data_IF_497482293973
#
_entry.id   IF_497482293973
#
_cell.length_a   1.000
_cell.length_b   1.000
_cell.length_c   1.000
_cell.angle_alpha   90.00
_cell.angle_beta   90.00
_cell.angle_gamma   90.00
#
_symmetry.space_group_name_H-M   'P 1'
#
loop_
_entity.id
_entity.type
_entity.pdbx_description
1 polymer ?
#
# COMPACT_ATOMS: atom_id res chain seq x y z
N UNK A 1 -70.70 17.00 32.06
CA UNK A 1 -69.57 17.94 31.33
C UNK A 1 -68.83 17.38 31.55
N UNK A 2 -67.97 16.35 30.93
CA UNK A 2 -67.14 15.52 31.09
C UNK A 2 -65.64 16.44 30.10
N UNK A 3 -64.92 17.39 30.64
CA UNK A 3 -63.60 17.22 30.37
C UNK A 3 -62.65 16.27 30.04
N UNK A 4 -62.59 15.69 29.04
CA UNK A 4 -61.34 15.08 28.44
C UNK A 4 -60.00 15.50 27.79
N UNK A 5 -58.97 15.05 29.37
CA UNK A 5 -57.58 15.53 29.35
C UNK A 5 -56.82 14.74 27.67
N UNK A 6 -56.50 15.27 27.12
CA UNK A 6 -55.51 14.97 26.11
C UNK A 6 -54.04 14.74 26.54
N UNK A 7 -53.71 14.14 26.72
CA UNK A 7 -52.32 13.45 26.74
C UNK A 7 -51.65 13.53 25.74
N UNK A 8 -50.81 14.41 25.52
CA UNK A 8 -49.83 15.01 24.38
C UNK A 8 -48.40 13.68 24.97
N UNK A 9 -48.77 12.92 23.89
CA UNK A 9 -47.53 11.98 24.23
C UNK A 9 -46.22 12.72 23.34
N UNK A 10 -45.38 12.29 23.55
CA UNK A 10 -44.40 12.61 23.71
C UNK A 10 -43.46 11.63 22.74
N UNK A 11 -43.69 12.03 21.37
CA UNK A 11 -42.65 11.24 20.11
C UNK A 11 -41.36 11.91 20.62
N UNK A 12 -40.59 10.39 21.38
CA UNK A 12 -39.05 10.45 21.70
C UNK A 12 -38.60 10.32 20.19
N UNK A 13 -38.81 11.23 19.27
CA UNK A 13 -37.42 11.27 18.29
C UNK A 13 -36.26 10.85 18.81
N UNK A 14 -35.80 9.98 18.62
CA UNK A 14 -34.69 9.16 18.57
C UNK A 14 -33.68 9.60 17.43
N UNK A 15 -33.22 10.40 17.61
CA UNK A 15 -31.86 11.54 16.50
C UNK A 15 -30.97 9.79 16.78
N UNK A 16 -31.26 9.28 16.17
CA UNK A 16 -29.55 8.37 15.49
C UNK A 16 -29.15 9.06 14.37
N UNK A 17 -28.18 9.29 15.09
CA UNK A 17 -27.17 10.22 14.06
C UNK A 17 -26.96 9.15 12.79
N UNK A 18 -27.47 9.80 11.70
CA UNK A 18 -27.10 8.76 10.28
C UNK A 18 -25.49 8.72 10.27
N UNK A 19 -25.33 8.23 10.69
CA UNK A 19 -23.33 7.76 10.66
C UNK A 19 -22.88 7.28 9.07
N UNK A 20 -22.33 7.72 8.51
CA UNK A 20 -21.82 7.59 7.17
C UNK A 20 -20.76 5.83 7.59
N UNK A 21 -21.62 5.14 6.82
CA UNK A 21 -20.82 3.53 6.62
C UNK A 21 -19.93 3.61 5.68
N UNK A 22 -18.37 3.30 6.41
CA UNK A 22 -17.44 2.99 5.49
C UNK A 22 -16.59 1.68 6.07
N UNK A 23 -16.95 0.82 4.57
CA UNK A 23 -15.97 0.07 4.70
C UNK A 23 -14.19 0.09 4.49
N UNK A 24 -13.41 0.09 4.99
CA UNK A 24 -11.61 0.30 4.78
C UNK A 24 -11.44 -1.08 4.65
N UNK A 25 -10.97 -1.33 3.71
CA UNK A 25 -9.90 -2.55 2.92
C UNK A 25 -8.38 -1.83 2.91
N UNK A 26 -7.21 -2.35 4.27
CA UNK A 26 -5.68 -1.83 4.15
C UNK A 26 -5.04 -3.23 3.85
N UNK A 27 -3.68 -2.85 3.98
CA UNK A 27 -2.89 -4.29 4.20
C UNK A 27 -2.39 -4.05 5.30
N UNK A 28 -1.51 -4.91 5.98
CA UNK A 28 -1.61 -5.34 7.43
C UNK A 28 -0.99 -4.28 7.54
N UNK A 29 -1.42 -3.35 8.88
CA UNK A 29 -0.71 -2.31 9.62
C UNK A 29 0.71 -2.26 10.24
N UNK A 30 1.08 -4.10 10.58
CA UNK A 30 2.85 -4.96 10.81
C UNK A 30 3.49 -4.63 9.44
N UNK A 31 3.26 -4.04 7.90
CA UNK A 31 3.73 -4.46 6.75
C UNK A 31 5.12 -3.60 7.31
N UNK A 32 4.96 -2.21 7.27
CA UNK A 32 5.91 -1.46 7.46
C UNK A 32 5.57 -0.28 7.94
N UNK A 33 6.71 0.37 8.45
CA UNK A 33 6.73 1.66 9.69
C UNK A 33 5.43 2.90 8.74
N UNK A 34 5.55 2.59 7.12
CA UNK A 34 4.30 3.83 6.57
C UNK A 34 2.94 3.20 6.91
N UNK A 35 2.96 1.83 6.80
CA UNK A 35 1.55 0.86 6.84
C UNK A 35 1.18 1.56 8.22
N UNK A 36 1.62 1.64 9.31
CA UNK A 36 1.22 1.51 10.87
C UNK A 36 0.94 2.72 10.86
N UNK A 37 1.64 3.81 10.25
CA UNK A 37 1.12 5.78 9.97
C UNK A 37 0.18 5.68 9.63
N UNK A 38 0.06 5.32 8.40
CA UNK A 38 -1.57 4.95 7.50
C UNK A 38 -2.66 4.75 8.55
N UNK A 39 -2.23 3.65 8.67
CA UNK A 39 -3.49 3.15 9.36
C UNK A 39 -3.96 3.78 11.13
N UNK A 40 -2.81 4.14 11.82
CA UNK A 40 -3.17 4.89 12.73
C UNK A 40 -3.92 6.65 12.22
N UNK A 41 -3.75 6.96 10.92
CA UNK A 41 -4.07 8.05 10.54
C UNK A 41 -5.74 8.15 10.18
N UNK A 42 -5.65 6.44 9.63
CA UNK A 42 -7.36 6.05 8.85
C UNK A 42 -8.09 6.00 10.10
N UNK A 43 -7.73 5.75 11.11
CA UNK A 43 -8.51 5.17 12.52
C UNK A 43 -8.66 6.34 13.06
N UNK A 44 -8.11 7.58 12.64
CA UNK A 44 -8.02 8.90 13.98
C UNK A 44 -9.07 9.57 13.47
N UNK A 45 -9.27 9.35 11.70
CA UNK A 45 -10.60 10.18 10.79
C UNK A 45 -11.69 9.93 11.03
N UNK A 46 -11.33 8.48 11.18
CA UNK A 46 -13.39 7.48 10.41
C UNK A 46 -13.34 7.04 12.15
N UNK A 47 -13.76 8.17 13.05
CA UNK A 47 -14.38 7.91 14.22
C UNK A 47 -16.55 8.44 14.01
N UNK A 48 -16.59 7.36 14.84
CA UNK A 48 -17.97 8.30 15.05
C UNK A 48 -18.12 9.52 15.53
N UNK A 49 -17.51 10.00 16.33
CA UNK A 49 -17.46 11.59 16.65
C UNK A 49 -17.25 12.41 15.41
N UNK A 50 -16.66 12.05 14.38
CA UNK A 50 -16.24 12.56 12.96
C UNK A 50 -17.57 12.19 12.37
N UNK A 51 -18.49 11.35 12.64
CA UNK A 51 -19.65 10.94 11.49
C UNK A 51 -20.00 9.68 10.90
N UNK A 52 -18.71 9.10 11.63
CA UNK A 52 -18.31 8.13 10.45
C UNK A 52 -18.82 6.38 11.29
N UNK A 53 -19.68 5.64 10.81
CA UNK A 53 -19.23 3.86 11.27
C UNK A 53 -18.49 3.07 10.76
N UNK A 54 -17.46 3.48 11.02
CA UNK A 54 -16.12 2.68 9.94
C UNK A 54 -15.67 1.22 10.40
N UNK A 55 -15.43 0.18 9.50
CA UNK A 55 -15.06 -1.22 9.74
C UNK A 55 -13.94 -1.17 8.89
N UNK A 56 -12.51 -2.10 9.41
CA UNK A 56 -10.99 -2.18 8.71
C UNK A 56 -11.20 -3.35 8.72
N UNK A 57 -11.06 -3.99 7.55
CA UNK A 57 -10.23 -5.68 6.88
C UNK A 57 -8.51 -5.19 6.64
N UNK A 58 -7.98 -6.31 7.23
CA UNK A 58 -6.09 -6.34 7.03
C UNK A 58 -6.40 -7.67 6.06
N UNK A 59 -5.30 -7.32 5.37
CA UNK A 59 -4.78 -8.55 4.77
C UNK A 59 -4.15 -8.04 3.45
N UNK A 60 -2.62 -8.86 3.69
CA UNK A 60 -1.81 -8.99 2.83
C UNK A 60 -1.77 -9.67 1.46
N UNK A 61 -2.89 -10.30 1.55
CA UNK A 61 -3.49 -11.57 0.21
C UNK A 61 -4.39 -10.92 -0.67
N UNK A 62 -4.52 -10.45 -1.79
CA UNK A 62 -5.78 -9.94 -2.85
C UNK A 62 -7.06 -10.59 -2.82
N UNK A 63 -6.80 -12.20 -2.80
CA UNK A 63 -7.86 -12.88 -2.66
C UNK A 63 -8.84 -12.49 -1.07
N UNK A 64 -8.19 -12.21 0.22
CA UNK A 64 -8.62 -12.03 1.39
C UNK A 64 -9.33 -10.74 1.46
N UNK A 65 -8.46 -9.60 0.41
CA UNK A 65 -9.12 -8.32 0.68
C UNK A 65 -10.07 -8.57 -0.29
N UNK A 66 -10.11 -9.01 -1.48
CA UNK A 66 -11.61 -9.54 -2.27
C UNK A 66 -12.68 -9.55 -1.31
N UNK A 67 -12.60 -10.80 -0.61
CA UNK A 67 -13.99 -11.43 0.29
C UNK A 67 -14.26 -10.68 0.81
N UNK A 68 -13.42 -9.20 1.61
CA UNK A 68 -13.87 -8.14 2.54
C UNK A 68 -14.35 -7.41 1.74
N UNK A 69 -14.36 -6.98 0.86
CA UNK A 69 -15.29 -6.29 0.17
C UNK A 69 -16.08 -6.63 -0.45
N UNK A 70 -16.45 -8.15 -0.78
CA UNK A 70 -17.92 -8.37 -0.87
C UNK A 70 -18.80 -8.38 0.50
N UNK A 71 -17.88 -8.55 1.45
CA UNK A 71 -18.93 -8.58 2.57
C UNK A 71 -19.13 -7.35 2.94
N UNK A 72 -18.32 -6.29 2.24
CA UNK A 72 -19.01 -4.20 2.76
C UNK A 72 -20.27 -4.11 2.17
N UNK A 73 -19.95 -4.71 0.45
CA UNK A 73 -21.10 -4.61 -0.32
C UNK A 73 -22.25 -4.80 0.18
N UNK A 74 -22.24 -6.24 0.53
CA UNK A 74 -23.41 -7.22 1.22
C UNK A 74 -23.96 -6.62 2.54
N UNK A 75 -23.18 -5.83 3.44
CA UNK A 75 -23.37 -4.96 4.34
C UNK A 75 -23.95 -3.87 4.48
N UNK A 76 -24.07 -3.47 3.39
CA UNK A 76 -24.60 -1.94 3.24
C UNK A 76 -23.81 -0.63 2.82
N UNK A 77 -22.75 -0.56 2.83
CA UNK A 77 -22.03 0.39 3.48
C UNK A 77 -21.88 1.82 2.26
N UNK A 78 -21.83 2.77 2.89
CA UNK A 78 -21.96 3.97 1.95
C UNK A 78 -20.90 4.33 0.77
N UNK A 79 -19.56 3.92 1.68
CA UNK A 79 -18.40 4.49 1.11
C UNK A 79 -17.19 2.84 0.71
N UNK A 80 -16.49 2.22 0.34
CA UNK A 80 -15.68 1.76 0.14
C UNK A 80 -14.61 1.72 -0.36
N UNK A 81 -13.47 2.22 0.74
CA UNK A 81 -12.08 2.67 0.49
C UNK A 81 -10.71 1.54 0.23
N UNK A 82 -10.21 1.60 -1.00
CA UNK A 82 -9.38 0.05 -1.14
C UNK A 82 -7.74 0.95 -1.29
N UNK A 83 -6.94 0.20 -0.67
CA UNK A 83 -5.32 0.10 -0.24
C UNK A 83 -5.30 -1.71 -0.65
N UNK A 84 -4.87 -1.69 -2.04
CA UNK A 84 -5.12 -3.41 -2.88
C UNK A 84 -3.79 -3.90 -2.41
N UNK A 85 -3.79 -5.26 -2.18
CA UNK A 85 -2.47 -5.96 -1.88
C UNK A 85 -2.08 -6.05 -3.62
N UNK A 86 -2.76 -6.63 -4.53
CA UNK A 86 -2.70 -6.81 -5.75
C UNK A 86 -3.48 -5.78 -6.95
N UNK A 87 -2.83 -5.36 -8.06
CA UNK A 87 -3.97 -5.00 -9.00
C UNK A 87 -4.85 -6.03 -9.51
N UNK A 88 -4.62 -7.00 -9.48
CA UNK A 88 -5.78 -7.62 -10.55
C UNK A 88 -7.01 -8.19 -9.64
N UNK A 89 -7.76 -8.20 -10.77
CA UNK A 89 -9.33 -9.04 -9.79
C UNK A 89 -10.24 -8.63 -8.88
N UNK A 90 -9.97 -6.60 -9.29
CA UNK A 90 -11.03 -6.26 -8.47
C UNK A 90 -12.40 -5.57 -9.39
N UNK A 91 -12.42 -6.15 -11.07
CA UNK A 91 -13.29 -5.63 -11.29
C UNK A 91 -14.97 -6.18 -10.84
N UNK A 92 -15.11 -7.22 -10.78
CA UNK A 92 -15.99 -7.92 -10.65
C UNK A 92 -16.47 -7.40 -8.85
N UNK A 93 -16.07 -7.49 -7.88
CA UNK A 93 -16.47 -6.87 -6.67
C UNK A 93 -16.66 -5.12 -6.70
N UNK A 94 -16.37 -4.66 -7.82
CA UNK A 94 -16.28 -2.85 -7.79
C UNK A 94 -17.84 -3.12 -8.94
N UNK A 95 -18.27 -3.60 -9.60
CA UNK A 95 -19.13 -3.62 -10.46
C UNK A 95 -20.49 -4.40 -9.37
N UNK A 96 -20.54 -5.07 -8.78
CA UNK A 96 -21.37 -4.79 -7.54
C UNK A 96 -21.15 -3.61 -6.76
N UNK A 97 -20.50 -3.63 -6.46
CA UNK A 97 -20.44 -1.94 -5.58
C UNK A 97 -21.21 -0.82 -6.11
N UNK A 98 -20.48 -0.89 -7.42
CA UNK A 98 -21.77 0.27 -8.48
C UNK A 98 -22.85 0.05 -8.31
N UNK A 99 -23.84 -1.65 -8.68
CA UNK A 99 -24.67 -1.46 -8.46
C UNK A 99 -25.70 -1.59 -7.39
N UNK A 100 -25.49 -1.43 -6.22
CA UNK A 100 -25.63 -0.93 -4.67
C UNK A 100 -25.36 0.21 -4.50
N UNK A 101 -24.99 1.19 -5.35
CA UNK A 101 -24.50 2.65 -4.78
C UNK A 101 -23.73 2.64 -4.36
N UNK A 102 -22.39 1.65 -3.90
CA UNK A 102 -21.30 2.11 -3.26
C UNK A 102 -20.60 3.36 -3.71
N UNK A 103 -20.05 4.29 -3.06
CA UNK A 103 -18.65 4.71 -3.97
C UNK A 103 -17.56 3.64 -3.30
N UNK A 104 -16.70 3.75 -4.30
CA UNK A 104 -15.63 3.23 -4.32
C UNK A 104 -14.12 4.21 -4.39
N UNK A 105 -13.41 4.60 -3.71
CA UNK A 105 -12.44 5.50 -3.26
C UNK A 105 -10.84 4.30 -3.20
N UNK A 106 -10.14 4.64 -4.08
CA UNK A 106 -8.86 3.91 -3.97
C UNK A 106 -7.86 4.55 -3.69
N UNK A 107 -6.78 4.46 -1.97
CA UNK A 107 -5.86 5.11 -1.68
C UNK A 107 -4.55 4.32 -1.86
N UNK A 108 -3.93 5.27 -1.75
CA UNK A 108 -2.31 4.80 -1.83
C UNK A 108 -2.10 3.98 -3.14
N UNK A 109 -2.74 2.77 -3.47
CA UNK A 109 -2.27 2.25 -4.50
C UNK A 109 -3.11 2.25 -5.80
N UNK A 110 -2.86 1.71 -6.81
CA UNK A 110 -4.00 2.07 -7.68
C UNK A 110 -4.56 0.30 -7.82
N UNK A 111 -5.45 0.31 -8.99
CA UNK A 111 -5.99 -1.22 -8.98
C UNK A 111 -5.92 -1.54 -10.81
N UNK A 112 -5.80 -2.36 -11.54
CA UNK A 112 -6.19 -2.68 -12.85
C UNK A 112 -7.56 -3.14 -13.22
N UNK A 113 -8.49 -1.73 -13.11
CA UNK A 113 -10.22 -1.82 -13.08
C UNK A 113 -10.14 -0.28 -13.87
N UNK A 114 -11.25 -0.27 -15.27
CA UNK A 114 -12.08 0.61 -15.90
C UNK A 114 -11.84 1.86 -14.44
N UNK A 115 -11.91 2.86 -14.60
CA UNK A 115 -11.99 4.11 -14.13
C UNK A 115 -13.62 4.70 -13.63
N UNK A 116 -14.50 4.24 -14.33
CA UNK A 116 -15.69 4.23 -14.30
C UNK A 116 -16.67 3.33 -13.27
N UNK A 117 -15.79 2.30 -12.22
CA UNK A 117 -15.82 1.38 -11.44
C UNK A 117 -15.50 2.26 -10.04
N UNK A 118 -15.16 3.36 -10.03
CA UNK A 118 -14.18 4.11 -8.53
C UNK A 118 -14.83 5.54 -8.98
N UNK A 119 -15.19 6.19 -7.49
CA UNK A 119 -15.18 7.63 -7.70
C UNK A 119 -14.29 8.67 -7.56
N UNK A 120 -13.25 8.26 -7.09
CA UNK A 120 -11.77 8.66 -6.80
C UNK A 120 -10.81 7.52 -6.74
N UNK A 121 -9.37 7.87 -6.61
CA UNK A 121 -7.57 7.41 -6.73
C UNK A 121 -7.23 8.97 -6.23
N UNK A 122 -7.05 8.43 -4.58
CA UNK A 122 -6.09 9.35 -4.47
C UNK A 122 -4.32 8.56 -3.92
N UNK A 123 -3.82 8.68 -5.12
CA UNK A 123 -2.98 7.64 -5.01
C UNK A 123 -1.16 8.75 -5.55
N UNK A 124 0.01 7.88 -4.53
CA UNK A 124 0.86 8.34 -6.13
C UNK A 124 1.47 7.77 -7.13
N UNK A 125 1.78 8.14 -7.70
CA UNK A 125 2.18 7.96 -9.45
C UNK A 125 3.68 6.97 -9.12
N UNK A 126 3.53 6.00 -9.20
CA UNK A 126 4.78 4.72 -8.25
C UNK A 126 5.51 4.78 -10.02
N UNK A 127 5.33 5.10 -11.21
CA UNK A 127 6.12 4.38 -12.28
C UNK A 127 7.00 5.91 -12.14
N UNK A 128 6.67 7.40 -11.37
CA UNK A 128 7.31 8.21 -11.99
C UNK A 128 8.12 8.60 -10.26
N UNK A 129 7.92 7.59 -8.79
CA UNK A 129 8.62 7.32 -7.83
C UNK A 129 9.61 6.40 -8.45
N UNK A 130 9.33 5.34 -9.10
CA UNK A 130 10.75 4.48 -10.18
C UNK A 130 11.40 5.12 -11.06
N UNK A 131 11.23 6.41 -11.73
CA UNK A 131 11.78 7.00 -12.51
C UNK A 131 12.36 8.01 -11.77
N UNK A 132 11.85 8.45 -10.67
CA UNK A 132 13.06 9.86 -10.00
C UNK A 132 14.42 8.97 -9.50
N UNK A 133 14.03 7.85 -8.70
CA UNK A 133 14.89 6.58 -8.12
C UNK A 133 15.85 6.54 -9.36
N UNK A 134 15.44 6.19 -9.92
CA UNK A 134 16.62 5.63 -11.59
C UNK A 134 17.28 6.67 -11.75
N UNK A 135 16.74 7.60 -12.15
CA UNK A 135 17.31 9.19 -12.23
C UNK A 135 18.18 9.69 -11.95
N UNK A 136 18.03 9.41 -10.65
CA UNK A 136 18.75 9.78 -9.25
C UNK A 136 20.15 9.12 -9.35
N UNK A 137 19.76 7.95 -9.77
CA UNK A 137 21.36 6.83 -9.35
C UNK A 137 21.97 6.96 -10.63
N UNK A 138 21.15 7.45 -11.82
CA UNK A 138 22.08 7.77 -13.49
C UNK A 138 22.90 8.74 -13.27
N UNK A 139 22.12 10.19 -12.43
CA UNK A 139 23.39 11.33 -12.11
C UNK A 139 24.36 10.70 -11.43
N UNK A 140 24.49 9.51 -10.41
CA UNK A 140 25.53 9.69 -9.71
C UNK A 140 27.09 9.38 -10.67
N UNK A 141 26.70 8.60 -11.83
CA UNK A 141 27.67 8.51 -12.65
C UNK A 141 29.04 7.21 -12.13
N UNK A 142 28.02 6.30 -11.75
CA UNK A 142 29.70 5.38 -11.02
C UNK A 142 29.64 4.56 -12.50
N UNK A 143 30.99 4.24 -12.25
CA UNK A 143 32.47 3.94 -12.85
C UNK A 143 31.28 1.97 -13.81
N UNK A 144 30.64 1.66 -12.50
CA UNK A 144 30.15 0.24 -12.93
C UNK A 144 28.61 -0.06 -11.76
N UNK A 145 27.86 -0.56 -12.43
CA UNK A 145 26.59 -0.71 -11.98
C UNK A 145 26.21 -2.24 -11.46
N UNK A 146 26.55 -2.30 -10.02
CA UNK A 146 26.08 -3.98 -9.93
C UNK A 146 25.52 -3.77 -8.52
N UNK A 147 23.83 -4.62 -9.04
CA UNK A 147 22.84 -3.79 -7.93
C UNK A 147 22.13 -5.12 -7.60
N UNK A 148 21.83 -5.13 -6.19
CA UNK A 148 21.06 -5.75 -5.63
C UNK A 148 19.49 -5.30 -5.45
N UNK A 149 18.79 -5.90 -6.08
CA UNK A 149 17.53 -5.16 -6.22
C UNK A 149 16.27 -5.49 -4.98
N UNK A 150 16.24 -4.92 -4.09
CA UNK A 150 14.60 -5.40 -2.91
C UNK A 150 13.50 -5.23 -3.01
N UNK A 151 12.62 -5.79 -3.45
CA UNK A 151 10.93 -5.74 -4.22
C UNK A 151 10.73 -5.54 -2.95
N UNK A 152 9.70 -5.02 -3.51
CA UNK A 152 8.39 -4.98 -2.25
C UNK A 152 7.13 -6.46 -2.71
N UNK A 153 6.05 -6.07 -1.87
CA UNK A 153 4.79 -7.16 -2.38
C UNK A 153 4.96 -7.17 -3.88
N UNK A 154 4.89 -8.34 -4.15
CA UNK A 154 4.78 -8.76 -5.61
C UNK A 154 3.37 -8.04 -6.14
N UNK A 155 3.20 -7.88 -7.51
CA UNK A 155 2.34 -7.77 -7.79
C UNK A 155 1.32 -6.17 -7.29
N UNK A 156 1.95 -5.46 -5.95
CA UNK A 156 1.25 -4.31 -6.15
C UNK A 156 1.48 -3.16 -6.71
N UNK A 157 0.94 -2.20 -7.00
CA UNK A 157 1.32 -1.34 -7.71
C UNK A 157 2.55 -0.73 -7.68
N UNK A 158 2.62 -0.61 -6.07
CA UNK A 158 4.17 0.23 -6.09
C UNK A 158 5.25 -0.35 -6.24
N UNK A 159 5.15 -2.12 -6.33
CA UNK A 159 6.11 -2.91 -6.61
C UNK A 159 6.02 -2.50 -7.97
N UNK A 160 5.08 -2.93 -8.85
CA UNK A 160 5.26 -2.90 -10.24
C UNK A 160 5.89 -1.28 -10.84
N UNK A 161 5.49 -0.53 -10.42
CA UNK A 161 5.96 1.00 -10.67
C UNK A 161 7.86 0.77 -10.53
N UNK A 162 7.47 0.73 -9.06
CA UNK A 162 9.28 0.68 -8.84
C UNK A 162 10.30 -0.08 -9.67
N UNK A 163 9.64 -1.28 -9.28
CA UNK A 163 10.70 -2.07 -10.26
C UNK A 163 10.86 -1.96 -11.45
N UNK A 164 9.54 -1.52 -12.60
CA UNK A 164 9.13 -1.51 -13.53
C UNK A 164 10.46 -0.47 -14.45
N UNK A 165 11.09 0.96 -13.49
CA UNK A 165 11.75 1.62 -14.14
C UNK A 165 13.41 0.94 -13.96
N UNK A 166 13.48 0.25 -12.63
CA UNK A 166 14.91 -0.39 -12.88
C UNK A 166 15.04 -1.44 -14.01
N UNK A 167 14.32 -1.94 -13.83
CA UNK A 167 14.43 -3.12 -15.07
C UNK A 167 14.61 -2.58 -16.67
N UNK A 168 13.90 -1.28 -16.97
CA UNK A 168 14.18 -0.82 -17.94
C UNK A 168 15.23 -0.23 -18.10
N UNK A 169 15.89 0.41 -17.12
CA UNK A 169 17.00 1.40 -16.84
C UNK A 169 18.11 0.25 -16.87
N UNK A 170 18.30 -1.21 -16.14
CA UNK A 170 19.22 -2.00 -16.32
C UNK A 170 19.15 -3.08 -17.79
N UNK A 171 18.07 -3.00 -18.39
CA UNK A 171 18.52 -2.86 -19.72
C UNK A 171 18.66 -2.57 -20.77
N UNK A 172 18.56 -0.92 -20.33
CA UNK A 172 18.96 -0.24 -21.67
C UNK A 172 20.36 0.73 -21.20
N UNK A 173 20.53 0.46 -20.00
CA UNK A 173 22.10 0.99 -19.63
C UNK A 173 23.14 0.06 -19.31
N UNK A 174 22.73 -1.30 -19.77
CA UNK A 174 23.66 -2.76 -20.16
C UNK A 174 24.04 -2.71 -17.85
N UNK A 175 23.27 -2.13 -17.01
CA UNK A 175 23.61 -2.62 -15.55
C UNK A 175 22.79 -4.07 -15.47
N UNK A 176 24.54 -4.36 -14.16
CA UNK A 176 24.19 -5.88 -13.67
C UNK A 176 23.12 -5.58 -12.60
N UNK A 177 22.31 -6.66 -12.59
CA UNK A 177 21.48 -7.61 -11.51
C UNK A 177 22.34 -8.61 -10.99
N UNK A 178 22.82 -8.39 -9.45
CA UNK A 178 23.34 -9.71 -8.62
C UNK A 178 22.05 -9.86 -7.92
N UNK A 179 21.20 -9.46 -7.54
CA UNK A 179 19.87 -10.39 -7.26
C UNK A 179 18.58 -9.32 -7.35
N UNK A 180 17.45 -10.26 -7.66
CA UNK A 180 16.11 -9.43 -7.48
C UNK A 180 15.60 -10.04 -6.83
N UNK A 181 15.25 -10.21 -5.19
CA UNK A 181 13.99 -10.83 -5.00
C UNK A 181 13.12 -9.76 -4.50
N UNK A 182 12.36 -10.32 -3.45
CA UNK A 182 11.09 -9.58 -3.10
C UNK A 182 11.71 -9.77 -1.81
N UNK A 183 11.52 -8.52 -0.39
CA UNK A 183 11.56 -8.82 0.87
C UNK A 183 10.25 -8.37 1.48
N UNK A 184 8.83 -8.39 0.26
CA UNK A 184 7.63 -8.06 0.86
C UNK A 184 7.62 -6.56 2.04
N UNK A 185 8.36 -5.25 1.89
CA UNK A 185 8.30 -4.25 2.60
C UNK A 185 8.97 -4.24 3.67
N UNK A 186 9.70 -6.13 3.95
CA UNK A 186 10.36 -5.75 5.88
C UNK A 186 11.64 -5.97 5.51
N UNK A 187 11.79 -5.12 6.68
CA UNK A 187 13.23 -4.95 7.47
C UNK A 187 13.85 -5.96 7.29
N UNK A 188 13.44 -6.94 7.88
CA UNK A 188 14.31 -8.23 8.17
C UNK A 188 14.91 -9.48 6.95
N UNK A 189 13.45 -9.40 6.13
CA UNK A 189 13.42 -10.27 4.85
C UNK A 189 14.45 -9.53 3.75
N UNK A 190 14.59 -7.98 3.95
CA UNK A 190 15.76 -7.34 3.11
C UNK A 190 17.32 -7.17 3.83
N UNK A 191 17.10 -7.10 5.24
CA UNK A 191 18.50 -7.65 5.77
C UNK A 191 19.15 -9.04 5.56
N UNK A 192 18.32 -10.50 5.32
CA UNK A 192 18.52 -11.78 5.55
C UNK A 192 18.96 -11.57 3.51
N UNK A 193 18.31 -10.74 2.26
CA UNK A 193 19.31 -11.10 1.35
C UNK A 193 20.16 -10.53 1.19
N UNK A 194 20.43 -9.34 1.86
CA UNK A 194 21.71 -8.63 1.47
C UNK A 194 22.90 -9.35 2.10
N UNK A 195 22.42 -9.72 3.63
CA UNK A 195 23.42 -10.70 4.30
C UNK A 195 23.85 -12.26 3.20
N UNK A 196 22.61 -12.73 2.99
CA UNK A 196 23.21 -13.80 1.44
C UNK A 196 24.02 -13.08 0.48
N UNK A 197 24.13 -12.22 0.02
CA UNK A 197 24.79 -11.79 -1.28
C UNK A 197 26.44 -11.67 -0.41
N UNK A 198 26.45 -10.79 0.83
CA UNK A 198 27.88 -10.68 1.19
C UNK A 198 28.12 -11.52 1.49
N UNK A 199 27.79 -12.83 1.46
CA UNK A 199 28.08 -14.31 2.03
C UNK A 199 28.49 -15.10 0.64
N UNK A 200 27.34 -14.65 -0.02
CA UNK A 200 28.65 -15.59 -1.53
C UNK A 200 29.68 -14.78 -2.02
N UNK A 201 30.32 -13.71 -1.30
CA UNK A 201 31.14 -12.90 -1.55
C UNK A 201 31.22 -12.37 -3.80
N UNK A 202 29.70 -11.80 -4.12
CA UNK A 202 29.48 -11.73 -4.79
C UNK A 202 29.57 -10.14 -5.18
N UNK A 203 30.12 -9.47 -6.30
CA UNK A 203 30.96 -8.11 -6.09
C UNK A 203 29.25 -7.40 -5.96
N UNK A 204 29.23 -6.44 -5.13
CA UNK A 204 28.11 -5.27 -5.99
C UNK A 204 28.51 -4.08 -5.04
N UNK A 205 27.67 -2.81 -5.57
CA UNK A 205 28.22 -0.74 -5.37
C UNK A 205 26.78 -0.21 -5.46
N UNK A 206 25.59 -1.20 -5.79
CA UNK A 206 24.47 -0.53 -5.84
C UNK A 206 23.33 -1.41 -4.96
N UNK A 207 22.46 -0.96 -3.86
CA UNK A 207 21.46 -1.20 -3.18
C UNK A 207 20.09 -0.54 -3.71
N UNK A 208 19.33 -1.44 -4.59
CA UNK A 208 18.24 -0.36 -4.62
C UNK A 208 16.63 -1.30 -4.23
N UNK A 209 16.76 -0.66 -2.97
CA UNK A 209 15.23 -0.91 -2.38
C UNK A 209 14.01 -0.31 -2.52
N UNK A 210 13.06 -0.50 -2.77
CA UNK A 210 11.90 0.20 -3.16
C UNK A 210 10.98 0.48 -1.94
N UNK A 211 11.60 0.60 -0.51
CA UNK A 211 11.43 1.26 0.26
C UNK A 211 12.00 1.42 1.37
N UNK A 212 11.84 2.33 2.14
CA UNK A 212 12.55 2.89 3.71
C UNK A 212 12.94 1.83 4.47
N UNK A 213 11.96 1.04 4.86
CA UNK A 213 12.26 -0.02 5.52
C UNK A 213 13.10 -1.21 5.22
N UNK A 214 12.97 -1.73 4.05
CA UNK A 214 13.64 -2.49 3.34
C UNK A 214 15.46 -1.81 3.20
N UNK A 215 15.55 -0.33 2.89
CA UNK A 215 16.80 0.06 3.27
C UNK A 215 17.15 -0.23 4.48
N UNK A 216 16.34 -0.08 5.18
CA UNK A 216 17.20 0.05 6.54
C UNK A 216 17.69 -1.23 7.04
N UNK A 217 17.12 -2.39 6.53
CA UNK A 217 17.60 -3.87 6.60
C UNK A 217 18.78 -3.85 5.98
N UNK A 218 18.80 -3.55 4.08
CA UNK A 218 20.40 -3.25 4.30
C UNK A 218 21.05 -2.75 4.78
N UNK A 219 21.43 -1.86 5.11
CA UNK A 219 22.30 -0.71 6.03
C UNK A 219 22.71 -1.71 6.98
N UNK A 220 21.67 -2.32 7.93
CA UNK A 220 21.93 -3.27 8.65
C UNK A 220 22.99 -4.79 8.59
N UNK A 221 22.79 -5.47 7.44
CA UNK A 221 23.56 -5.69 6.80
C UNK A 221 24.74 -5.37 6.94
N UNK A 222 24.49 -4.07 5.85
CA UNK A 222 25.96 -3.94 5.37
C UNK A 222 26.65 -3.28 6.92
N UNK A 223 26.20 -2.94 7.92
CA UNK A 223 26.82 -2.60 9.63
C UNK A 223 27.27 -3.77 9.72
N UNK A 224 26.85 -4.63 9.92
CA UNK A 224 27.27 -5.83 10.44
C UNK A 224 28.47 -6.64 9.85
N UNK A 225 28.46 -6.42 8.77
CA UNK A 225 29.36 -6.80 7.67
C UNK A 225 30.51 -5.58 7.45
N UNK A 226 30.99 -4.81 8.59
CA UNK A 226 31.82 -3.51 8.28
C UNK A 226 31.88 -2.93 6.67
N UNK A 227 30.64 -2.79 6.47
CA UNK A 227 30.72 -2.50 4.54
C UNK A 227 30.62 -0.83 4.90
N UNK A 228 31.11 -0.28 4.39
CA UNK A 228 30.83 1.21 3.72
C UNK A 228 30.12 1.74 3.06
N UNK A 229 28.68 2.95 3.56
CA UNK A 229 27.67 2.81 2.40
C UNK A 229 27.35 3.65 2.49
N UNK A 230 26.53 4.43 1.68
CA UNK A 230 26.38 6.25 1.38
C UNK A 230 26.73 6.34 0.01
N UNK A 231 26.26 8.10 -0.20
CA UNK A 231 27.25 8.53 -1.48
C UNK A 231 28.20 8.68 -1.48
N UNK A 232 29.13 7.94 -2.50
CA UNK A 232 31.02 7.77 -2.60
C UNK A 232 31.51 7.12 -1.57
N UNK A 233 30.90 6.22 -0.93
CA UNK A 233 31.85 5.08 -0.40
C UNK A 233 31.32 3.91 -1.15
N UNK A 234 32.44 3.32 -1.42
CA UNK A 234 32.95 2.22 -2.37
C UNK A 234 32.90 0.62 -1.31
#
# INVERSE_FOLDING_TARGET
>A
CGNKDKTTGEDSNGGGSDLIKVGIINNDPNESGYRTANDKDLKAKFTEENGYDAQFAYSLKNDEQITAAKKFVQDGVDYLLISAADTAGWDSVLKDAQAEGIQVILFDRTIDADESLYAASIVSDMDKEGETAVNWLKDQALSEYNIIHIQGVMGSAAQQGRTGALDEAVKSEGWKLVTQQTAEWNAEKAQQIVQSVIDSGEKFNVIYAENDDMAKGAVAALDKANISHGVGKD
#
